data_IF_301423538748
#
_entry.id   IF_301423538748
#
_cell.length_a   1.000
_cell.length_b   1.000
_cell.length_c   1.000
_cell.angle_alpha   90.00
_cell.angle_beta   90.00
_cell.angle_gamma   90.00
#
_symmetry.space_group_name_H-M   'P 1'
#
loop_
_entity.id
_entity.type
_entity.pdbx_description
1 polymer ?
#
# COMPACT_ATOMS: atom_id res chain seq x y z
N UNK A 1 -7.35 -10.06 -1.43
CA UNK A 1 -5.92 -10.23 -1.63
C UNK A 1 -5.18 -11.58 -1.12
N UNK A 2 -6.24 -11.90 -0.49
CA UNK A 2 -5.43 -13.49 0.12
C UNK A 2 -4.92 -14.50 -1.14
N UNK A 3 -5.83 -14.60 -1.72
CA UNK A 3 -5.42 -15.67 -3.39
C UNK A 3 -4.36 -14.66 -3.60
N UNK A 4 -4.19 -14.14 -4.47
CA UNK A 4 -3.29 -13.04 -5.55
C UNK A 4 -1.95 -13.59 -4.09
N UNK A 5 -1.98 -13.33 -2.79
CA UNK A 5 -0.63 -13.39 -2.31
C UNK A 5 -0.55 -15.13 -2.58
N UNK A 6 -1.45 -16.07 -2.49
CA UNK A 6 -1.22 -17.88 -2.28
C UNK A 6 -0.37 -18.02 -3.62
N UNK A 7 -1.58 -17.37 -4.95
CA UNK A 7 -1.36 -17.91 -6.04
C UNK A 7 -0.18 -17.07 -7.01
N UNK A 8 0.61 -16.21 -6.81
CA UNK A 8 1.46 -15.37 -7.31
C UNK A 8 2.41 -14.74 -6.86
N UNK A 9 2.02 -14.08 -5.38
CA UNK A 9 3.37 -13.28 -4.80
C UNK A 9 4.06 -14.48 -4.26
N UNK A 10 3.49 -15.33 -3.34
CA UNK A 10 4.61 -16.34 -2.70
C UNK A 10 5.30 -17.05 -3.61
N UNK A 11 4.34 -17.38 -5.14
CA UNK A 11 5.35 -17.92 -5.52
C UNK A 11 6.33 -17.22 -7.21
N UNK A 12 6.75 -15.77 -6.26
CA UNK A 12 7.59 -15.15 -7.24
C UNK A 12 7.22 -14.82 -8.24
N UNK A 13 6.12 -14.90 -8.73
CA UNK A 13 5.17 -14.99 -9.98
C UNK A 13 5.27 -12.91 -10.25
N UNK A 14 4.79 -12.83 -8.93
CA UNK A 14 4.41 -11.01 -8.74
C UNK A 14 4.76 -10.59 -7.34
N UNK A 15 5.28 -9.57 -7.85
CA UNK A 15 5.75 -8.58 -6.83
C UNK A 15 5.03 -7.33 -6.54
N UNK A 16 4.22 -7.29 -5.43
CA UNK A 16 2.90 -6.87 -5.01
C UNK A 16 3.59 -5.15 -4.13
N UNK A 17 3.41 -4.03 -4.29
CA UNK A 17 4.15 -2.54 -4.09
C UNK A 17 2.61 -1.34 -3.61
N UNK A 18 2.81 -1.43 -2.57
CA UNK A 18 1.88 -0.18 -1.86
C UNK A 18 2.50 1.00 -2.08
N UNK A 19 1.52 1.97 -2.70
CA UNK A 19 1.71 3.54 -2.87
C UNK A 19 1.16 4.09 -1.88
N UNK A 20 1.43 5.08 -1.66
CA UNK A 20 0.39 6.05 -0.56
C UNK A 20 -0.65 7.24 -1.47
N UNK A 21 -2.16 7.00 -1.12
CA UNK A 21 -2.83 8.05 -1.87
C UNK A 21 -3.87 8.07 -0.82
N UNK A 22 -3.43 8.82 0.23
CA UNK A 22 -4.68 9.57 1.26
C UNK A 22 -5.55 10.11 0.88
N UNK A 23 -6.74 10.11 0.78
CA UNK A 23 -8.06 11.16 0.03
C UNK A 23 -8.67 11.80 1.17
N UNK A 24 -7.01 12.63 2.06
CA UNK A 24 -7.83 13.60 3.11
C UNK A 24 -8.87 14.68 3.27
N UNK A 25 -9.43 14.87 2.02
CA UNK A 25 -10.42 15.75 1.81
C UNK A 25 -12.25 14.98 1.95
N UNK A 26 -11.86 13.74 2.41
CA UNK A 26 -13.12 13.13 2.10
C UNK A 26 -12.54 12.01 3.66
N UNK A 27 -11.66 11.73 4.22
CA UNK A 27 -10.85 10.63 5.17
C UNK A 27 -9.78 11.48 6.22
N UNK A 28 -10.75 12.17 7.11
CA UNK A 28 -9.38 13.31 8.03
C UNK A 28 -8.58 12.44 8.68
N UNK A 29 -8.58 11.56 8.78
CA UNK A 29 -7.02 10.33 9.45
C UNK A 29 -6.50 9.83 8.35
N UNK A 30 -6.79 9.84 6.96
CA UNK A 30 -6.33 8.80 6.02
C UNK A 30 -4.59 9.01 5.63
N UNK A 31 -4.44 10.26 6.05
CA UNK A 31 -3.05 11.00 6.01
C UNK A 31 -2.04 10.17 6.90
N UNK A 32 -2.34 10.45 8.08
CA UNK A 32 -2.29 9.43 9.45
C UNK A 32 -1.91 8.63 9.38
N UNK A 33 -3.09 7.74 9.38
CA UNK A 33 -2.86 6.20 8.24
C UNK A 33 -1.77 5.67 7.80
N UNK A 34 -1.42 5.90 6.68
CA UNK A 34 -0.66 5.73 6.20
C UNK A 34 0.82 6.38 6.36
N UNK A 35 1.30 7.43 7.21
CA UNK A 35 2.42 7.52 8.22
C UNK A 35 2.31 6.06 9.31
N UNK A 36 1.11 5.84 9.84
CA UNK A 36 1.02 4.54 10.91
C UNK A 36 1.55 3.76 10.31
N UNK A 37 1.19 3.23 9.07
CA UNK A 37 2.04 2.23 8.53
C UNK A 37 3.29 1.97 8.15
N UNK A 38 3.75 3.18 7.54
CA UNK A 38 5.05 3.62 7.46
C UNK A 38 6.09 3.29 8.79
N UNK A 39 5.58 4.05 9.91
CA UNK A 39 6.51 4.31 10.72
C UNK A 39 6.21 2.37 11.72
N UNK A 40 5.29 1.82 11.31
CA UNK A 40 5.01 0.53 11.58
C UNK A 40 6.30 -0.66 10.87
N UNK A 41 6.82 0.19 9.58
CA UNK A 41 7.54 -0.02 8.16
C UNK A 41 9.22 -0.45 9.16
N UNK A 42 9.52 0.59 9.86
CA UNK A 42 10.70 0.88 10.64
C UNK A 42 11.27 -0.65 11.94
N UNK A 43 9.52 -0.92 12.36
CA UNK A 43 9.96 -2.23 12.98
C UNK A 43 9.33 -3.70 12.64
N UNK A 44 9.76 -3.98 10.84
CA UNK A 44 9.21 -4.77 10.16
C UNK A 44 7.73 -5.25 10.11
N UNK A 45 6.77 -4.56 10.63
CA UNK A 45 5.56 -4.39 10.79
C UNK A 45 4.19 -3.75 9.89
N UNK A 46 4.38 -3.39 8.83
CA UNK A 46 4.02 -2.55 7.67
C UNK A 46 2.57 -3.29 7.25
N UNK A 47 2.85 -4.05 6.63
CA UNK A 47 1.51 -5.33 7.01
C UNK A 47 0.71 -5.38 7.62
N UNK A 48 0.91 -5.61 9.06
CA UNK A 48 -0.05 -5.97 9.62
C UNK A 48 -0.10 -5.17 10.32
N UNK A 49 0.12 -3.56 10.43
CA UNK A 49 -0.47 -2.33 10.56
C UNK A 49 -1.54 -1.67 9.62
N UNK A 50 -0.56 -1.98 8.03
CA UNK A 50 -1.78 -1.97 7.41
C UNK A 50 -3.14 -2.41 7.49
N UNK A 51 -3.10 -4.21 7.85
CA UNK A 51 -4.40 -4.94 7.94
C UNK A 51 -5.22 -4.59 8.91
N UNK A 52 -4.15 -3.65 9.60
CA UNK A 52 -5.27 -3.68 11.14
C UNK A 52 -6.14 -2.19 10.86
N UNK A 53 -5.50 -0.95 10.10
CA UNK A 53 -6.07 0.08 9.54
C UNK A 53 -7.55 -0.10 8.32
N UNK A 54 -7.19 -1.05 7.39
CA UNK A 54 -7.86 -1.35 6.62
C UNK A 54 -9.29 -2.20 7.42
N UNK A 55 -8.67 -2.91 8.07
CA UNK A 55 -9.73 -4.01 8.88
C UNK A 55 -10.91 -3.19 10.16
N UNK A 56 -10.35 -1.94 10.46
CA UNK A 56 -11.03 -1.11 11.52
C UNK A 56 -10.63 0.46 10.56
N UNK A 57 -11.54 0.58 9.57
CA UNK A 57 -12.01 1.67 8.99
C UNK A 57 -12.29 2.91 9.71
N UNK A 58 -13.00 2.95 10.73
CA UNK A 58 -14.33 3.75 11.38
C UNK A 58 -13.26 4.02 12.70
N UNK A 59 -12.16 3.46 12.67
CA UNK A 59 -11.24 3.59 14.56
C UNK A 59 -9.62 4.01 13.21
N UNK A 60 -9.56 4.90 13.33
CA UNK A 60 -7.89 4.99 12.60
C UNK A 60 -7.88 6.46 13.37
N UNK A 61 -8.53 7.13 14.77
CA UNK A 61 -7.78 7.90 15.27
C UNK A 61 -6.73 7.54 15.66
N UNK A 62 -5.16 8.78 16.02
CA UNK A 62 -3.87 8.61 16.97
C UNK A 62 -4.07 7.76 17.61
N UNK A 63 -4.85 7.72 18.49
CA UNK A 63 -5.28 6.60 19.61
C UNK A 63 -5.43 5.52 19.14
N UNK A 64 -6.08 5.08 18.37
CA UNK A 64 -6.62 3.81 17.93
C UNK A 64 -5.31 3.23 17.09
N UNK A 65 -4.15 3.98 16.35
CA UNK A 65 -3.23 3.47 15.94
C UNK A 65 -2.10 3.22 16.72
N UNK A 66 -2.06 3.99 17.76
CA UNK A 66 -1.26 3.49 19.22
C UNK A 66 -1.67 2.21 19.98
N UNK A 67 -3.22 1.58 19.79
CA UNK A 67 -4.07 0.52 20.38
C UNK A 67 -2.87 -0.84 19.29
N UNK A 68 -3.33 -0.35 18.39
CA UNK A 68 -2.61 -1.39 17.20
C UNK A 68 -1.76 -1.20 16.86
N UNK A 69 -0.52 -0.14 17.36
CA UNK A 69 1.10 -0.57 17.51
C UNK A 69 1.42 -1.45 18.51
N UNK A 70 0.38 -1.35 19.83
CA UNK A 70 0.41 -2.55 20.95
C UNK A 70 0.32 -3.87 20.86
N UNK A 71 -1.30 -3.79 19.79
CA UNK A 71 -1.91 -5.12 19.46
C UNK A 71 -0.65 -5.75 19.09
N UNK A 72 -0.03 -5.49 18.04
CA UNK A 72 1.17 -5.99 16.85
C UNK A 72 2.40 -6.07 17.22
N UNK A 73 3.10 -5.94 18.36
CA UNK A 73 4.18 -6.46 19.46
C UNK A 73 4.91 -5.12 18.70
N UNK A 74 4.75 -3.49 18.57
CA UNK A 74 5.43 -2.63 18.12
C UNK A 74 6.17 -2.29 19.24
N UNK A 75 7.13 -1.24 19.31
CA UNK A 75 7.83 -0.61 20.67
C UNK A 75 7.22 0.93 20.46
N UNK A 76 5.88 1.09 21.17
CA UNK A 76 4.98 1.96 20.90
C UNK A 76 5.54 3.49 21.12
N UNK A 77 6.82 3.78 22.09
CA UNK A 77 7.16 5.17 22.03
C UNK A 77 8.07 4.91 21.09
N UNK A 78 8.83 4.58 20.13
CA UNK A 78 9.46 4.95 19.16
C UNK A 78 8.27 4.65 18.05
N UNK A 79 7.41 4.34 17.95
CA UNK A 79 5.94 4.08 16.99
C UNK A 79 5.45 5.62 17.36
N UNK A 80 5.80 6.33 18.33
CA UNK A 80 4.91 7.38 18.76
C UNK A 80 5.68 8.62 18.07
N UNK A 81 6.49 8.69 18.81
CA UNK A 81 7.81 9.30 18.24
C UNK A 81 8.10 9.53 16.85
N UNK A 82 7.82 8.73 15.53
CA UNK A 82 7.97 8.14 14.46
C UNK A 82 6.70 9.47 13.79
N UNK A 83 5.14 8.75 13.92
CA UNK A 83 4.15 9.21 13.84
C UNK A 83 4.18 11.09 13.96
N UNK A 84 4.50 11.59 15.37
CA UNK A 84 4.61 12.56 16.18
C UNK A 84 5.56 13.85 14.78
N UNK A 85 6.61 13.10 14.82
CA UNK A 85 7.87 13.66 13.71
C UNK A 85 7.14 13.94 12.46
N UNK A 86 6.22 13.27 11.78
CA UNK A 86 5.87 13.58 10.32
C UNK A 86 6.95 12.95 9.85
N UNK A 87 7.71 12.06 10.25
CA UNK A 87 8.82 11.54 9.11
C UNK A 87 8.73 11.40 8.08
N UNK A 88 7.27 10.18 7.58
CA UNK A 88 7.30 9.95 6.36
C UNK A 88 6.35 10.71 5.53
N UNK A 89 5.72 12.02 5.98
CA UNK A 89 5.52 12.89 5.65
C UNK A 89 5.85 13.51 4.30
N UNK A 90 6.90 13.78 4.15
CA UNK A 90 7.25 13.98 2.53
C UNK A 90 7.19 13.07 1.54
N UNK A 91 7.81 11.86 2.00
CA UNK A 91 7.43 10.63 1.49
C UNK A 91 6.11 10.34 0.85
N UNK A 92 5.09 10.36 1.72
CA UNK A 92 3.82 10.35 1.40
C UNK A 92 3.05 11.37 0.28
N UNK A 93 3.76 12.68 0.37
CA UNK A 93 3.09 13.51 -0.20
C UNK A 93 3.96 12.90 -2.03
N UNK A 94 4.98 12.70 -2.00
CA UNK A 94 5.88 12.45 -3.26
C UNK A 94 4.76 11.10 -3.99
N UNK A 95 4.54 10.41 -3.13
CA UNK A 95 3.68 9.47 -3.67
C UNK A 95 2.43 10.14 -4.29
N UNK A 96 1.70 10.59 -3.47
CA UNK A 96 0.33 11.24 -3.95
C UNK A 96 0.77 12.07 -5.10
N UNK A 97 1.50 13.08 -5.37
CA UNK A 97 2.31 13.54 -6.68
C UNK A 97 2.57 12.60 -7.45
N UNK A 98 3.20 11.88 -7.60
CA UNK A 98 3.56 10.75 -8.79
C UNK A 98 1.92 9.66 -8.96
N UNK A 99 1.09 10.11 -7.72
CA UNK A 99 0.14 9.46 -8.52
C UNK A 99 -0.59 9.70 -9.16
N UNK A 100 -1.30 11.18 -8.95
CA UNK A 100 -1.82 12.29 -9.85
C UNK A 100 -0.90 12.60 -11.29
N UNK A 101 0.48 12.70 -11.30
CA UNK A 101 1.09 12.43 -12.31
C UNK A 101 0.70 11.22 -13.20
N UNK A 102 0.46 10.28 -12.79
CA UNK A 102 -0.23 8.73 -13.31
C UNK A 102 -1.17 8.83 -13.60
N UNK A 103 -2.09 9.82 -13.03
CA UNK A 103 -3.32 9.84 -13.70
C UNK A 103 -4.89 8.80 -12.60
N UNK A 104 -4.33 8.74 -11.30
CA UNK A 104 -4.79 8.64 -10.02
C UNK A 104 -5.87 9.70 -9.61
N UNK A 105 -6.94 9.50 -10.01
CA UNK A 105 -8.18 10.11 -9.36
C UNK A 105 -8.68 9.47 -7.92
N UNK A 106 -8.24 8.84 -7.98
CA UNK A 106 -9.23 8.16 -6.59
C UNK A 106 -8.41 6.68 -5.98
N UNK A 107 -9.02 6.17 -5.33
CA UNK A 107 -8.53 4.44 -4.31
C UNK A 107 -9.30 3.68 -4.77
N UNK A 108 -9.25 2.25 -4.71
CA UNK A 108 -7.90 1.76 -5.10
C UNK A 108 -7.51 1.69 -6.69
N UNK A 109 -6.30 2.10 -7.24
CA UNK A 109 -5.83 1.96 -8.45
C UNK A 109 -4.66 1.30 -8.75
N UNK A 110 -4.54 0.50 -9.62
CA UNK A 110 -3.88 -0.46 -9.80
C UNK A 110 -3.02 -0.47 -11.66
N UNK A 111 -1.63 -0.38 -11.05
CA UNK A 111 -0.70 -0.60 -12.23
C UNK A 111 0.04 -1.51 -12.46
N UNK A 112 -0.27 -2.43 -13.49
CA UNK A 112 0.47 -3.71 -13.21
C UNK A 112 1.38 -3.81 -14.79
N UNK A 113 3.05 -3.92 -14.62
CA UNK A 113 3.11 -4.42 -15.41
C UNK A 113 4.71 -5.36 -15.14
N UNK A 114 5.94 -5.03 -15.87
CA UNK A 114 7.05 -5.60 -15.99
C UNK A 114 8.41 -4.87 -15.03
N UNK A 115 8.62 -5.68 -14.49
CA UNK A 115 9.97 -4.62 -13.92
C UNK A 115 11.66 -4.56 -14.82
N UNK A 116 11.68 -3.73 -15.62
CA UNK A 116 12.66 -3.54 -16.21
C UNK A 116 14.16 -4.01 -16.02
N UNK A 117 15.02 -5.09 -16.42
CA UNK A 117 16.13 -5.79 -15.56
C UNK A 117 17.03 -4.59 -15.17
N UNK A 118 17.25 -3.84 -16.29
CA UNK A 118 18.62 -2.71 -16.32
C UNK A 118 17.99 -1.56 -14.78
N UNK A 119 17.34 -1.25 -14.51
CA UNK A 119 16.93 0.34 -13.47
C UNK A 119 15.83 0.01 -12.42
N UNK A 120 15.43 -1.07 -12.69
CA UNK A 120 14.42 -1.71 -11.34
C UNK A 120 13.04 -1.15 -11.44
N UNK A 121 12.66 -0.47 -12.77
CA UNK A 121 11.66 0.51 -12.96
C UNK A 121 10.20 -0.22 -13.34
N UNK A 122 9.16 -0.01 -12.88
CA UNK A 122 8.32 -0.42 -13.94
C UNK A 122 7.74 -0.30 -15.25
N UNK A 123 7.54 -0.80 -15.79
CA UNK A 123 6.97 -0.19 -17.47
C UNK A 123 5.33 -0.77 -17.01
N UNK A 124 4.51 0.12 -16.85
CA UNK A 124 3.29 -0.09 -16.46
C UNK A 124 2.75 -0.29 -17.77
N UNK A 125 1.87 -1.52 -18.02
CA UNK A 125 1.44 -1.93 -19.17
C UNK A 125 -0.17 -2.24 -19.29
N UNK A 126 -0.65 -2.03 -17.85
CA UNK A 126 -2.20 -1.86 -17.68
C UNK A 126 -2.51 -1.45 -16.44
N UNK A 127 -3.43 -0.79 -16.56
CA UNK A 127 -4.05 0.36 -15.44
C UNK A 127 -5.64 -0.26 -15.21
N UNK A 128 -6.05 -0.36 -13.85
CA UNK A 128 -7.18 -1.27 -13.36
C UNK A 128 -7.14 0.02 -12.24
N UNK A 129 -8.15 0.73 -12.35
CA UNK A 129 -9.18 1.46 -11.52
C UNK A 129 -10.45 0.54 -10.78
N UNK A 130 -10.43 0.93 -9.49
CA UNK A 130 -11.52 0.43 -8.12
C UNK A 130 -11.32 -0.89 -8.08
N UNK A 131 -12.02 -1.08 -7.37
CA UNK A 131 -11.98 -2.94 -6.73
C UNK A 131 -12.32 -3.73 -7.49
N UNK A 132 -11.60 -4.51 -7.57
CA UNK A 132 -11.99 -5.29 -8.52
C UNK A 132 -12.21 -7.03 -8.11
N UNK A 133 -13.15 -7.66 -8.90
CA UNK A 133 -12.90 -9.25 -8.05
C UNK A 133 -11.39 -10.19 -8.49
N UNK A 134 -11.31 -10.91 -7.79
CA UNK A 134 -10.02 -11.51 -8.42
C UNK A 134 -10.07 -12.16 -9.55
N UNK A 135 -11.23 -12.66 -10.46
CA UNK A 135 -10.94 -12.96 -11.42
C UNK A 135 -10.43 -12.21 -12.67
N UNK A 136 -10.97 -10.97 -12.39
CA UNK A 136 -10.33 -10.04 -13.18
C UNK A 136 -8.57 -9.88 -13.13
N UNK A 137 -8.11 -9.82 -11.96
CA UNK A 137 -6.41 -9.74 -11.52
C UNK A 137 -5.87 -10.74 -11.76
N UNK A 138 -6.49 -11.84 -12.18
CA UNK A 138 -6.05 -13.24 -12.55
C UNK A 138 -5.70 -13.05 -13.64
N UNK A 139 -6.88 -12.98 -14.77
CA UNK A 139 -6.90 -13.09 -16.26
C UNK A 139 -5.67 -11.88 -16.64
N UNK A 140 -6.33 -10.39 -15.89
CA UNK A 140 -4.78 -9.41 -16.12
C UNK A 140 -3.20 -9.66 -15.57
N UNK A 141 -3.02 -11.18 -14.91
CA UNK A 141 -1.99 -11.25 -14.52
C UNK A 141 -1.27 -12.33 -15.63
N UNK A 142 -2.20 -13.48 -15.61
CA UNK A 142 -1.89 -14.94 -16.50
C UNK A 142 -1.42 -13.70 -18.52
N UNK A 143 -2.15 -13.09 -18.14
CA UNK A 143 -1.86 -12.60 -19.93
C UNK A 143 -0.44 -11.76 -20.39
N UNK A 144 -0.12 -11.25 -18.95
CA UNK A 144 0.76 -10.67 -18.84
C UNK A 144 2.43 -12.34 -18.66
N UNK A 145 2.03 -12.70 -17.41
CA UNK A 145 3.24 -14.26 -17.68
C UNK A 145 3.24 -14.89 -18.60
N UNK A 146 2.00 -14.85 -19.82
CA UNK A 146 1.90 -15.82 -20.73
C UNK A 146 2.35 -15.07 -22.18
N UNK A 147 2.72 -13.79 -22.25
CA UNK A 147 3.16 -12.79 -23.07
C UNK A 147 5.36 -13.02 -23.03
N UNK A 148 5.76 -13.71 -21.98
CA UNK A 148 7.25 -13.45 -21.75
C UNK A 148 7.35 -14.70 -22.16
N UNK A 149 6.69 -15.62 -22.97
CA UNK A 149 7.55 -17.04 -22.85
C UNK A 149 6.89 -16.97 -24.72
#
# INVERSE_FOLDING_TARGET
MPQLEKEYISTGKLKYVVRDFPLESIHQNAFKAAEASRCAGEQGKFWEMHERLFANQQAISPTDMSGYAQAIGLDVPLFKQCLESGHYAAAIRKDIADGQQAGVTGTPAFFLGVTEPNDGKVKSLRVIKGAQAYNGFKAAIDSLLGAEQ
#
